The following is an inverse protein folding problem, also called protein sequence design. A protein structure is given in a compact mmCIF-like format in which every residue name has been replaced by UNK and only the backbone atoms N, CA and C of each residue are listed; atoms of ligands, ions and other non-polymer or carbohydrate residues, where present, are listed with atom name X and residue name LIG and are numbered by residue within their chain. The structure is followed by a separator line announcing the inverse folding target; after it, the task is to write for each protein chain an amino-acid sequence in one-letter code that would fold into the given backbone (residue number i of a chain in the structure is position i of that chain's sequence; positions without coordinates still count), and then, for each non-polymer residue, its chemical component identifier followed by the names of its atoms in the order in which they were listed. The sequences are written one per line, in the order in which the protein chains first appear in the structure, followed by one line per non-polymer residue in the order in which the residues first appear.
data_IF_699457732519
#
_entry.id   IF_699457732519
#
_cell.length_a   1.000
_cell.length_b   1.000
_cell.length_c   1.000
_cell.angle_alpha   90.00
_cell.angle_beta   90.00
_cell.angle_gamma   90.00
#
_symmetry.space_group_name_H-M   'P 1'
#
loop_
_entity.id
_entity.type
_entity.pdbx_description
1 polymer ?
#
# COMPACT_ATOMS: atom_id res chain seq x y z
N UNK A 1 4.99 -0.46 1.39
CA UNK A 1 4.79 0.95 2.12
C UNK A 1 5.45 1.38 0.87
N UNK A 2 5.19 2.87 1.29
CA UNK A 2 5.82 4.40 -0.43
C UNK A 2 7.23 3.86 -0.30
N UNK A 3 8.02 3.57 1.05
CA UNK A 3 8.97 3.66 1.09
C UNK A 3 10.37 1.84 0.58
N UNK A 4 9.64 1.35 0.91
CA UNK A 4 9.86 -0.23 0.52
C UNK A 4 9.46 -0.99 -0.53
N UNK A 5 8.33 -0.67 -1.35
CA UNK A 5 7.35 -0.96 -2.14
C UNK A 5 6.96 -2.38 -2.47
N UNK A 6 7.24 -3.44 -2.68
CA UNK A 6 7.04 -4.68 -3.16
C UNK A 6 8.17 -5.28 -1.99
N UNK A 7 9.49 -5.17 -2.22
CA UNK A 7 10.17 -6.14 -0.98
C UNK A 7 10.64 -5.47 -0.27
N UNK A 8 10.16 -5.97 1.16
CA UNK A 8 10.18 -5.91 2.77
C UNK A 8 11.09 -6.91 2.75
N UNK A 9 12.01 -7.61 2.11
CA UNK A 9 12.97 -8.48 2.54
C UNK A 9 14.28 -8.19 3.42
N UNK A 10 14.37 -7.03 2.92
CA UNK A 10 15.67 -6.16 3.03
C UNK A 10 15.70 -5.84 4.96
N UNK A 11 14.35 -5.83 5.34
CA UNK A 11 14.12 -5.26 6.84
C UNK A 11 14.32 -6.54 7.76
N UNK A 12 14.41 -7.72 7.07
CA UNK A 12 14.50 -8.85 8.47
C UNK A 12 13.08 -9.08 9.10
N UNK A 13 12.05 -8.29 8.54
CA UNK A 13 10.73 -8.18 9.44
C UNK A 13 9.64 -9.30 8.93
N UNK A 14 9.34 -10.19 9.15
CA UNK A 14 8.49 -11.06 9.34
C UNK A 14 7.54 -11.53 10.21
N UNK A 15 6.00 -11.50 9.66
CA UNK A 15 5.84 -10.95 8.10
C UNK A 15 5.68 -10.01 7.49
N UNK A 16 5.59 -9.97 6.12
CA UNK A 16 5.85 -8.53 5.50
C UNK A 16 4.68 -7.44 6.05
N UNK A 17 3.34 -8.46 6.24
CA UNK A 17 2.24 -7.49 6.66
C UNK A 17 2.45 -7.05 7.79
N UNK A 18 3.13 -7.05 8.97
CA UNK A 18 3.66 -6.56 10.16
C UNK A 18 4.88 -5.47 9.95
N UNK A 19 5.22 -5.41 9.07
CA UNK A 19 6.22 -4.25 8.68
C UNK A 19 5.81 -3.31 8.14
N UNK A 20 4.67 -3.36 7.10
CA UNK A 20 4.11 -2.47 6.20
C UNK A 20 3.33 -1.60 6.98
N UNK A 21 2.94 -2.19 8.21
CA UNK A 21 1.93 -1.86 9.54
C UNK A 21 2.83 -0.78 10.23
N UNK A 22 3.75 -1.57 10.59
CA UNK A 22 4.63 -0.76 11.52
C UNK A 22 5.27 0.73 10.80
N UNK A 23 5.49 0.47 9.34
CA UNK A 23 6.08 1.36 8.86
C UNK A 23 5.04 2.89 8.62
N UNK A 24 3.85 2.43 8.39
CA UNK A 24 2.96 3.31 8.04
C UNK A 24 2.01 4.06 9.80
N UNK A 25 2.15 2.82 10.53
CA UNK A 25 1.88 3.96 11.91
C UNK A 25 3.37 4.47 12.54
N UNK A 26 4.62 4.12 12.05
CA UNK A 26 5.81 4.52 12.75
C UNK A 26 6.21 6.83 12.23
N UNK A 27 5.71 6.46 10.53
CA UNK A 27 6.31 7.20 10.05
C UNK A 27 4.88 7.75 9.80
N UNK A 28 4.43 9.27 9.93
CA UNK A 28 3.47 10.46 9.54
C UNK A 28 3.64 10.44 8.10
N UNK A 29 4.94 10.36 7.44
CA UNK A 29 4.99 10.44 6.21
C UNK A 29 4.72 9.26 5.30
N UNK A 30 4.50 7.82 6.22
CA UNK A 30 4.61 6.76 5.13
C UNK A 30 2.86 6.16 5.13
N UNK A 31 2.80 6.35 3.83
CA UNK A 31 1.26 5.50 3.83
C UNK A 31 1.12 4.48 2.92
N UNK A 32 -0.06 3.53 2.96
CA UNK A 32 -0.61 2.97 2.15
C UNK A 32 -0.57 3.25 0.83
N UNK A 33 0.16 2.53 -0.03
CA UNK A 33 0.67 3.06 -1.38
C UNK A 33 0.54 1.45 -2.27
N UNK A 34 -0.69 1.35 -3.37
CA UNK A 34 -0.36 0.47 -4.01
C UNK A 34 0.55 0.44 -5.31
N UNK A 35 1.66 -0.67 -4.93
CA UNK A 35 2.17 -1.23 -6.45
C UNK A 35 1.78 -1.69 -7.62
N UNK A 36 1.22 -1.26 -8.72
CA UNK A 36 0.94 -1.92 -9.59
C UNK A 36 1.94 -2.68 -10.34
N UNK A 37 1.76 -3.53 -11.53
CA UNK A 37 2.17 -4.54 -12.31
C UNK A 37 3.13 -3.27 -13.03
N UNK A 38 3.10 -2.28 -13.63
CA UNK A 38 4.04 -1.24 -14.22
C UNK A 38 5.05 -0.42 -13.17
N UNK A 39 5.06 -1.02 -12.28
CA UNK A 39 5.33 -0.39 -10.88
C UNK A 39 5.46 1.03 -10.60
N UNK A 40 4.49 1.17 -11.11
CA UNK A 40 3.83 2.61 -10.59
C UNK A 40 3.43 2.80 -9.58
N UNK A 41 3.52 3.59 -8.49
CA UNK A 41 3.15 3.67 -6.89
C UNK A 41 2.29 4.46 -6.81
N UNK A 42 0.85 4.46 -6.68
CA UNK A 42 0.11 5.61 -6.04
C UNK A 42 -0.46 5.42 -4.25
N UNK A 43 -0.48 5.92 -3.83
CA UNK A 43 -0.86 6.50 -2.51
C UNK A 43 -2.32 6.22 -2.69
N UNK A 44 -2.62 5.49 -1.43
CA UNK A 44 -4.10 5.29 -1.25
C UNK A 44 -4.47 6.40 -0.49
N UNK A 45 -5.71 7.21 -1.02
CA UNK A 45 -6.64 8.07 -0.04
C UNK A 45 -7.07 7.85 1.38
N UNK A 46 -7.29 5.83 1.36
CA UNK A 46 -7.40 4.80 2.66
C UNK A 46 -6.36 4.44 3.43
N UNK A 47 -6.10 4.72 4.34
CA UNK A 47 -5.13 4.43 4.84
C UNK A 47 -5.36 3.21 6.30
N UNK A 48 -6.88 2.83 6.37
CA UNK A 48 -7.19 1.55 7.19
C UNK A 48 -7.41 0.98 6.69
N UNK A 49 -8.71 0.79 5.40
CA UNK A 49 -8.88 -0.71 5.01
C UNK A 49 -7.63 -1.71 4.37
N UNK A 50 -6.62 -0.90 3.30
CA UNK A 50 -5.28 -1.70 2.52
C UNK A 50 -4.63 -2.13 4.10
N UNK A 51 -4.91 -2.02 5.29
CA UNK A 51 -3.99 -2.70 6.60
C UNK A 51 -4.35 -3.86 6.99
N UNK A 52 -5.59 -4.69 6.26
CA UNK A 52 -5.94 -5.94 6.40
C UNK A 52 -5.31 -6.89 5.06
N UNK A 53 -4.70 -6.21 4.33
CA UNK A 53 -4.70 -6.45 2.89
C UNK A 53 -2.88 -6.29 2.66
N UNK A 54 -2.14 -6.11 3.71
CA UNK A 54 -0.89 -5.81 3.77
C UNK A 54 0.24 -6.81 3.22
N UNK A 55 0.46 -6.62 2.24
CA UNK A 55 1.52 -7.69 1.79
C UNK A 55 0.66 -8.63 1.01
N UNK A 56 -0.65 -8.29 0.52
CA UNK A 56 -1.04 -9.11 -0.35
C UNK A 56 -1.72 -8.77 -1.91
N UNK A 57 -1.83 -9.63 -2.74
CA UNK A 57 -2.11 -9.15 -4.14
C UNK A 57 -3.75 -8.34 -3.63
N UNK A 58 -4.01 -7.44 -4.77
CA UNK A 58 -5.39 -6.86 -4.29
C UNK A 58 -5.79 -6.06 -4.95
N UNK A 59 -6.98 -6.13 -5.84
CA UNK A 59 -7.69 -5.32 -6.81
C UNK A 59 -8.44 -4.05 -5.73
N UNK A 60 -7.38 -2.59 -6.54
CA UNK A 60 -8.24 -1.73 -5.90
C UNK A 60 -9.00 -1.06 -7.03
N UNK A 61 -10.27 -0.39 -6.49
CA UNK A 61 -11.01 0.62 -7.78
C UNK A 61 -11.12 1.11 -7.33
N UNK A 62 -11.07 2.54 -7.93
CA UNK A 62 -11.56 3.97 -7.42
C UNK A 62 -10.43 4.91 -8.58
N UNK A 63 -10.31 6.45 -8.02
CA UNK A 63 -10.51 7.31 -8.89
C UNK A 63 -8.93 7.53 -8.39
N UNK A 64 -8.23 7.45 -9.21
CA UNK A 64 -6.53 8.05 -9.38
C UNK A 64 -6.28 9.74 -10.09
N UNK A 65 -5.98 10.30 -8.35
CA UNK A 65 -5.58 11.88 -8.79
C UNK A 65 -4.25 12.04 -9.23
N UNK A 66 -3.94 12.03 -10.63
CA UNK A 66 -2.51 11.55 -11.16
C UNK A 66 -2.01 13.34 -10.73
N UNK A 67 -2.95 14.52 -10.18
CA UNK A 67 -2.07 15.81 -10.12
C UNK A 67 -1.50 15.53 -8.98
N UNK A 68 -1.86 14.44 -7.90
CA UNK A 68 -1.55 14.52 -6.51
C UNK A 68 -0.46 12.91 -6.35
N UNK A 69 -0.82 11.90 -7.39
CA UNK A 69 -0.41 10.63 -7.16
C UNK A 69 -1.28 9.94 -6.05
N UNK A 70 -2.79 10.67 -5.66
CA UNK A 70 -3.29 9.69 -4.80
C UNK A 70 -4.52 9.00 -5.63
N UNK A 71 -4.66 7.77 -5.19
CA UNK A 71 -5.34 6.70 -5.95
C UNK A 71 -6.79 6.94 -4.29
N UNK A 72 -7.83 7.52 -4.86
CA UNK A 72 -8.99 7.41 -4.16
C UNK A 72 -9.71 5.90 -3.92
N UNK A 73 -9.24 5.28 -3.30
CA UNK A 73 -10.12 4.12 -2.83
C UNK A 73 -11.44 4.06 -2.72
N UNK A 74 -12.41 3.19 -3.66
CA UNK A 74 -14.00 2.71 -3.88
C UNK A 74 -14.00 1.32 -3.54
N UNK A 75 -13.72 1.02 -3.79
CA UNK A 75 -12.87 -0.99 -3.52
C UNK A 75 -12.07 -1.86 -2.78
N UNK A 76 -11.54 -2.16 -2.38
CA UNK A 76 -10.51 -3.32 -2.15
C UNK A 76 -11.21 -4.40 -2.01
N UNK A 77 -10.21 -5.20 -2.66
CA UNK A 77 -10.91 -6.86 -3.16
C UNK A 77 -9.45 -7.56 -2.72
N UNK A 78 -9.63 -8.83 -2.31
CA UNK A 78 -8.29 -9.63 -2.71
C UNK A 78 -8.27 -10.27 -4.11
N UNK A 79 -7.02 -9.92 -4.34
CA UNK A 79 -7.07 -10.11 -5.81
C UNK A 79 -6.20 -11.66 -5.84
N UNK A 80 -6.88 -13.04 -6.70
CA UNK A 80 -6.42 -14.39 -6.55
C UNK A 80 -5.48 -14.82 -7.59
#
# INVERSE_FOLDING_TARGET
DTMCGADHAHMGIAPDAKCVRDCVKAGKQWKYALLTADKKMHVLSDQAAPEKFAAKKVKVTGVLYEKTGILRVDKIEAAH
#
